data_IF_824642993038
#
_entry.id   IF_824642993038
#
_cell.length_a   1.000
_cell.length_b   1.000
_cell.length_c   1.000
_cell.angle_alpha   90.00
_cell.angle_beta   90.00
_cell.angle_gamma   90.00
#
_symmetry.space_group_name_H-M   'P 1'
#
loop_
_entity.id
_entity.type
_entity.pdbx_description
1 polymer ?
#
# COMPACT_ATOMS: atom_id res chain seq x y z
N UNK A 1 -29.81 -6.88 -7.68
CA UNK A 1 -28.66 -5.89 -6.71
C UNK A 1 -28.25 -4.85 -7.45
N UNK A 2 -27.89 -3.27 -6.80
CA UNK A 2 -27.38 -2.40 -6.89
C UNK A 2 -25.93 -2.69 -7.51
N UNK A 3 -25.11 -2.25 -8.38
CA UNK A 3 -23.84 -2.45 -9.55
C UNK A 3 -22.94 -2.40 -8.83
N UNK A 4 -22.79 -1.66 -7.98
CA UNK A 4 -21.81 -0.68 -6.84
C UNK A 4 -21.75 -2.04 -5.76
N UNK A 5 -22.69 -2.72 -5.51
CA UNK A 5 -22.66 -3.43 -3.84
C UNK A 5 -21.85 -4.83 -4.68
N UNK A 6 -22.69 -5.04 -6.19
CA UNK A 6 -21.58 -6.25 -6.87
C UNK A 6 -20.15 -6.10 -6.87
N UNK A 7 -19.57 -4.99 -6.76
CA UNK A 7 -17.80 -4.61 -6.63
C UNK A 7 -17.56 -4.65 -5.73
N UNK A 8 -18.21 -4.69 -4.36
CA UNK A 8 -17.24 -4.60 -3.72
C UNK A 8 -17.29 -6.02 -2.35
N UNK A 9 -18.41 -7.44 -2.84
CA UNK A 9 -18.13 -8.68 -2.75
C UNK A 9 -16.94 -9.45 -3.08
N UNK A 10 -16.04 -9.50 -2.26
CA UNK A 10 -15.18 -10.42 -2.39
C UNK A 10 -15.87 -11.78 -2.70
N UNK A 11 -15.18 -12.70 -3.63
CA UNK A 11 -15.32 -14.43 -3.87
C UNK A 11 -14.44 -15.19 -3.95
N UNK A 12 -14.73 -16.07 -3.71
CA UNK A 12 -13.45 -17.27 -4.00
C UNK A 12 -13.81 -18.19 -5.01
N UNK A 13 -12.84 -19.11 -5.46
CA UNK A 13 -12.77 -19.89 -6.87
C UNK A 13 -13.77 -21.71 -5.96
N UNK A 14 -13.78 -21.22 -5.00
CA UNK A 14 -14.94 -22.00 -4.32
C UNK A 14 -16.09 -21.73 -3.99
N UNK A 15 -16.57 -20.62 -4.52
CA UNK A 15 -18.06 -20.10 -4.25
C UNK A 15 -18.20 -20.17 -5.74
N UNK A 16 -17.48 -20.06 -6.48
CA UNK A 16 -18.12 -20.38 -8.14
C UNK A 16 -18.01 -21.26 -8.50
N UNK A 17 -17.13 -22.69 -7.78
CA UNK A 17 -17.74 -23.66 -7.80
C UNK A 17 -19.00 -24.42 -7.61
N UNK A 18 -19.43 -24.02 -6.26
CA UNK A 18 -20.47 -24.09 -5.34
C UNK A 18 -21.65 -23.38 -6.37
N UNK A 19 -21.51 -22.41 -6.82
CA UNK A 19 -22.87 -21.87 -7.87
C UNK A 19 -23.11 -22.50 -9.14
N UNK A 20 -22.15 -22.81 -9.78
CA UNK A 20 -21.81 -23.80 -10.75
C UNK A 20 -22.71 -24.74 -10.49
N UNK A 21 -22.24 -25.93 -9.60
CA UNK A 21 -22.91 -26.92 -8.53
C UNK A 21 -24.39 -27.07 -8.79
N UNK A 22 -24.65 -25.75 -7.94
CA UNK A 22 -26.10 -25.63 -7.48
C UNK A 22 -27.00 -25.22 -8.42
N UNK A 23 -26.51 -23.55 -9.24
CA UNK A 23 -27.22 -23.36 -10.62
C UNK A 23 -27.47 -24.01 -12.18
N UNK A 24 -26.35 -24.90 -12.38
CA UNK A 24 -26.18 -25.06 -13.60
C UNK A 24 -25.41 -26.86 -14.19
N UNK A 25 -25.59 -27.14 -12.67
CA UNK A 25 -24.79 -28.93 -12.42
C UNK A 25 -23.97 -29.05 -13.03
N UNK A 26 -23.43 -28.62 -13.67
CA UNK A 26 -21.61 -28.58 -14.62
C UNK A 26 -20.92 -27.32 -14.61
N UNK A 27 -19.41 -27.52 -14.66
CA UNK A 27 -18.67 -26.06 -15.48
C UNK A 27 -19.11 -25.85 -16.60
N UNK A 28 -19.41 -27.31 -17.36
CA UNK A 28 -19.84 -26.64 -18.24
C UNK A 28 -20.72 -26.33 -19.37
N UNK A 29 -21.79 -26.45 -18.67
CA UNK A 29 -22.87 -25.55 -18.89
C UNK A 29 -22.71 -24.23 -18.01
N UNK A 30 -22.03 -24.31 -16.98
CA UNK A 30 -21.71 -22.69 -16.11
C UNK A 30 -20.99 -22.16 -17.38
N UNK A 31 -19.70 -22.33 -18.21
CA UNK A 31 -18.86 -21.79 -18.81
C UNK A 31 -19.89 -21.07 -19.82
N UNK A 32 -20.50 -22.06 -20.34
CA UNK A 32 -21.45 -21.46 -21.72
C UNK A 32 -22.47 -20.49 -21.52
N UNK A 33 -22.98 -20.23 -19.85
CA UNK A 33 -23.98 -19.44 -19.59
C UNK A 33 -23.02 -17.82 -19.06
N UNK A 34 -21.95 -17.79 -18.93
CA UNK A 34 -21.13 -16.69 -18.45
C UNK A 34 -20.03 -16.22 -19.84
N UNK A 35 -20.49 -17.31 -21.24
CA UNK A 35 -19.69 -17.03 -22.30
C UNK A 35 -17.94 -17.30 -22.38
N UNK A 36 -18.17 -18.01 -21.50
CA UNK A 36 -16.20 -18.72 -21.38
C UNK A 36 -16.26 -20.05 -21.80
N UNK A 37 -14.98 -19.87 -22.45
CA UNK A 37 -14.45 -21.48 -22.34
C UNK A 37 -14.19 -22.30 -20.96
N UNK A 38 -14.95 -23.59 -21.49
CA UNK A 38 -14.71 -24.79 -20.19
C UNK A 38 -12.84 -24.44 -19.59
N UNK A 39 -12.16 -24.80 -20.49
CA UNK A 39 -10.79 -24.85 -20.19
C UNK A 39 -10.23 -23.37 -19.75
N UNK A 40 -10.68 -22.43 -20.06
CA UNK A 40 -9.85 -20.87 -19.12
C UNK A 40 -11.15 -21.42 -17.78
N UNK A 41 -11.98 -21.21 -17.78
CA UNK A 41 -12.93 -21.63 -16.63
C UNK A 41 -12.14 -22.44 -15.43
N UNK A 42 -11.42 -23.54 -15.97
CA UNK A 42 -10.75 -24.72 -14.93
C UNK A 42 -9.52 -24.25 -15.11
N UNK A 43 -8.90 -22.90 -15.69
CA UNK A 43 -8.03 -22.06 -15.71
C UNK A 43 -8.06 -21.35 -14.26
N UNK A 44 -8.96 -20.63 -14.52
CA UNK A 44 -9.08 -19.63 -13.56
C UNK A 44 -9.31 -20.43 -11.93
N UNK A 45 -10.57 -21.20 -11.90
CA UNK A 45 -10.91 -21.95 -11.24
C UNK A 45 -9.69 -22.82 -10.14
N UNK A 46 -8.61 -23.14 -10.78
CA UNK A 46 -7.04 -24.03 -10.32
C UNK A 46 -6.44 -22.85 -9.50
N UNK A 47 -6.33 -21.54 -9.98
CA UNK A 47 -5.66 -19.97 -9.45
C UNK A 47 -4.18 -20.38 -10.93
N UNK A 48 -4.38 -21.27 -11.72
CA UNK A 48 -3.33 -21.22 -12.74
C UNK A 48 -3.37 -19.49 -13.36
N UNK A 49 -4.95 -19.56 -13.30
CA UNK A 49 -5.07 -17.26 -14.06
C UNK A 49 -5.95 -17.24 -12.51
N UNK A 50 -5.84 -15.67 -12.46
CA UNK A 50 -6.59 -15.25 -12.09
C UNK A 50 -7.51 -14.32 -12.70
N UNK A 51 -9.14 -14.24 -12.04
CA UNK A 51 -10.15 -14.38 -12.63
C UNK A 51 -9.97 -12.36 -12.84
N UNK A 52 -9.74 -12.31 -14.71
CA UNK A 52 -9.46 -10.70 -15.36
C UNK A 52 -10.50 -9.88 -14.63
N UNK A 53 -10.48 -8.85 -14.98
CA UNK A 53 -11.43 -7.91 -15.29
C UNK A 53 -13.00 -8.00 -15.73
N UNK A 54 -13.59 -8.68 -16.39
CA UNK A 54 -14.67 -9.22 -17.17
C UNK A 54 -15.15 -10.33 -16.36
N UNK A 55 -14.13 -10.87 -15.69
CA UNK A 55 -15.00 -12.00 -14.69
C UNK A 55 -16.22 -11.50 -14.07
N UNK A 56 -16.50 -10.54 -13.74
CA UNK A 56 -17.01 -9.47 -12.44
C UNK A 56 -18.26 -9.85 -13.24
N UNK A 57 -18.40 -8.65 -14.59
CA UNK A 57 -19.66 -8.49 -15.48
C UNK A 57 -20.66 -9.50 -15.65
N UNK A 58 -19.25 -10.98 -16.17
CA UNK A 58 -19.69 -12.21 -16.76
C UNK A 58 -20.76 -12.64 -15.31
N UNK A 59 -19.76 -12.83 -14.80
CA UNK A 59 -21.02 -13.47 -13.39
C UNK A 59 -21.95 -12.40 -12.49
N UNK A 60 -22.08 -11.53 -12.62
CA UNK A 60 -23.14 -10.64 -12.46
C UNK A 60 -24.08 -10.78 -13.14
N UNK A 61 -24.24 -10.98 -14.62
CA UNK A 61 -25.18 -11.28 -15.77
C UNK A 61 -25.70 -12.97 -15.53
N UNK A 62 -25.35 -14.15 -14.32
CA UNK A 62 -25.79 -15.12 -14.22
C UNK A 62 -26.55 -14.55 -12.94
N UNK A 63 -26.21 -13.87 -12.23
CA UNK A 63 -27.06 -13.57 -10.99
C UNK A 63 -26.19 -14.59 -9.85
N UNK A 64 -24.55 -14.38 -9.60
CA UNK A 64 -23.76 -14.84 -8.98
C UNK A 64 -23.58 -14.32 -7.55
N UNK A 65 -23.67 -12.52 -7.96
CA UNK A 65 -23.37 -11.99 -6.86
C UNK A 65 -25.13 -11.99 -5.51
N UNK A 66 -25.85 -12.02 -6.58
CA UNK A 66 -27.28 -12.24 -5.75
C UNK A 66 -27.46 -13.15 -5.19
N UNK A 67 -26.74 -14.44 -5.69
CA UNK A 67 -26.86 -15.56 -5.09
C UNK A 67 -25.70 -15.87 -4.23
N UNK A 68 -24.87 -15.53 -4.11
CA UNK A 68 -23.60 -14.89 -2.66
C UNK A 68 -23.68 -13.91 -1.47
N UNK A 69 -24.73 -13.19 -2.00
CA UNK A 69 -24.96 -12.16 -1.02
C UNK A 69 -25.80 -12.80 0.28
N UNK A 70 -26.71 -13.60 0.33
CA UNK A 70 -27.64 -13.84 1.42
C UNK A 70 -26.61 -15.12 2.52
N UNK A 71 -25.30 -15.88 1.65
CA UNK A 71 -24.54 -16.58 1.76
C UNK A 71 -23.41 -15.98 2.75
N UNK A 72 -23.10 -14.68 2.12
CA UNK A 72 -22.20 -13.45 2.68
C UNK A 72 -22.62 -12.61 3.73
N UNK A 73 -24.06 -12.78 4.51
CA UNK A 73 -24.54 -11.81 5.83
C UNK A 73 -23.36 -12.62 6.56
N UNK A 74 -22.87 -14.00 6.62
CA UNK A 74 -21.44 -14.35 8.02
C UNK A 74 -20.51 -13.35 7.06
N UNK A 75 -19.95 -13.67 5.75
CA UNK A 75 -18.59 -13.41 5.62
C UNK A 75 -18.36 -12.18 5.32
N UNK A 76 -19.36 -11.41 5.23
CA UNK A 76 -19.39 -9.68 5.16
C UNK A 76 -19.08 -9.20 6.72
N UNK A 77 -19.81 -10.22 7.73
CA UNK A 77 -18.67 -9.28 8.92
C UNK A 77 -17.14 -9.68 9.31
N UNK A 78 -16.77 -10.87 9.08
CA UNK A 78 -15.65 -11.95 9.34
C UNK A 78 -14.36 -12.04 8.29
N UNK A 79 -14.21 -11.46 7.11
CA UNK A 79 -14.04 -11.15 6.33
C UNK A 79 -13.13 -9.90 6.22
N UNK A 80 -13.54 -8.97 6.54
CA UNK A 80 -12.82 -7.62 6.19
C UNK A 80 -12.56 -7.11 7.61
N UNK A 81 -12.04 -8.36 8.47
CA UNK A 81 -11.24 -8.05 9.32
C UNK A 81 -10.33 -8.96 9.90
N UNK A 82 -10.05 -9.72 8.77
CA UNK A 82 -8.51 -10.73 8.99
C UNK A 82 -7.30 -10.79 7.59
N UNK A 83 -7.24 -9.22 7.18
CA UNK A 83 -6.04 -9.13 6.36
C UNK A 83 -5.59 -9.05 8.23
N UNK A 84 -4.71 -9.49 8.67
CA UNK A 84 -3.10 -8.90 8.67
C UNK A 84 -2.96 -7.80 8.14
N UNK A 85 -3.63 -6.98 8.43
CA UNK A 85 -3.16 -5.17 7.53
C UNK A 85 -1.96 -4.91 8.56
N UNK A 86 -1.11 -5.57 8.47
CA UNK A 86 0.54 -5.16 8.55
C UNK A 86 0.38 -3.93 7.22
N UNK A 87 -0.44 -2.91 7.41
CA UNK A 87 -0.30 -1.68 6.63
C UNK A 87 1.48 -1.57 6.74
N UNK A 88 1.67 -1.95 5.56
CA UNK A 88 3.40 -1.99 5.74
C UNK A 88 4.02 -0.81 5.18
N UNK A 89 3.84 -0.01 6.25
CA UNK A 89 3.93 1.72 6.09
C UNK A 89 5.05 1.94 5.82
N UNK A 90 5.73 2.82 4.36
CA UNK A 90 7.15 2.79 3.95
C UNK A 90 7.80 4.08 4.51
N UNK A 91 7.92 3.93 6.27
CA UNK A 91 8.11 4.62 6.78
C UNK A 91 10.36 5.46 5.83
N UNK A 92 10.73 4.09 5.85
CA UNK A 92 11.89 4.22 5.38
C UNK A 92 12.22 5.11 3.77
N UNK A 93 10.99 4.49 2.71
CA UNK A 93 10.67 5.51 1.80
C UNK A 93 10.27 6.37 2.21
N UNK A 94 9.47 7.09 2.86
CA UNK A 94 9.20 8.80 3.68
C UNK A 94 10.32 9.37 3.91
N UNK A 95 11.18 8.80 4.35
CA UNK A 95 12.27 9.66 4.84
C UNK A 95 13.47 9.88 3.76
N UNK A 96 13.56 9.06 2.63
CA UNK A 96 14.25 8.90 1.86
C UNK A 96 13.41 10.15 0.54
N UNK A 97 11.81 9.97 0.11
CA UNK A 97 11.36 11.03 -0.53
C UNK A 97 11.59 12.37 -0.09
N UNK A 98 10.99 12.58 1.33
CA UNK A 98 11.04 13.75 2.20
C UNK A 98 12.30 14.21 1.91
N UNK A 99 13.60 13.49 2.01
CA UNK A 99 15.07 14.34 2.27
C UNK A 99 15.11 14.63 3.65
N UNK A 100 14.32 13.83 4.71
CA UNK A 100 14.23 14.60 5.68
C UNK A 100 14.45 13.32 7.05
N UNK A 101 15.10 14.01 7.98
CA UNK A 101 15.71 12.46 8.84
C UNK A 101 14.46 12.22 10.07
N UNK A 102 14.47 11.04 10.11
CA UNK A 102 13.38 10.32 10.59
C UNK A 102 13.14 11.69 12.23
N UNK A 103 13.81 11.60 13.20
CA UNK A 103 13.54 12.91 14.48
C UNK A 103 12.83 13.76 13.84
N UNK A 104 13.18 14.60 12.57
CA UNK A 104 12.32 15.79 11.72
C UNK A 104 11.11 15.41 11.47
N UNK A 105 10.94 13.74 10.77
CA UNK A 105 9.67 13.89 10.58
C UNK A 105 8.58 13.60 11.62
N UNK A 106 8.90 13.13 12.43
CA UNK A 106 8.50 12.80 13.53
C UNK A 106 7.75 13.90 14.11
N UNK A 107 8.50 14.99 14.30
CA UNK A 107 7.95 16.72 14.54
C UNK A 107 7.32 17.26 13.47
N UNK A 108 7.41 16.99 12.48
CA UNK A 108 6.13 17.60 11.60
C UNK A 108 5.15 17.16 11.74
N UNK A 109 5.57 15.70 12.22
CA UNK A 109 4.09 14.76 12.18
C UNK A 109 3.36 14.99 13.53
N UNK A 110 3.64 15.70 14.50
CA UNK A 110 3.53 16.14 15.63
C UNK A 110 3.29 14.72 16.48
N UNK A 111 4.30 13.71 16.23
CA UNK A 111 4.23 12.70 17.19
C UNK A 111 5.52 12.48 17.73
N UNK A 112 5.56 11.50 18.34
CA UNK A 112 7.15 11.38 19.45
C UNK A 112 8.05 10.64 18.38
N UNK A 113 9.29 10.78 18.45
CA UNK A 113 9.97 9.29 17.49
C UNK A 113 9.79 7.76 17.77
N UNK A 114 9.19 7.31 18.78
CA UNK A 114 8.86 6.11 19.33
C UNK A 114 7.60 5.26 18.59
N UNK A 115 6.38 6.73 18.74
CA UNK A 115 5.14 6.14 17.59
C UNK A 115 5.86 5.76 16.38
N UNK A 116 6.57 6.83 15.74
CA UNK A 116 7.54 7.12 14.00
C UNK A 116 8.00 5.79 13.92
N UNK A 117 8.54 5.09 15.01
CA UNK A 117 9.56 3.45 15.28
C UNK A 117 8.62 2.60 15.08
N UNK A 118 7.43 2.33 16.13
CA UNK A 118 6.55 1.52 16.01
C UNK A 118 5.90 1.36 14.82
N UNK A 119 5.38 2.61 13.99
CA UNK A 119 5.06 2.35 12.87
C UNK A 119 6.01 1.54 11.71
N UNK A 120 7.15 2.26 11.94
CA UNK A 120 8.06 1.55 11.05
C UNK A 120 8.22 -0.01 11.30
N UNK A 121 8.22 -0.63 12.52
CA UNK A 121 8.58 -2.32 13.25
C UNK A 121 7.12 -2.62 13.27
N UNK A 122 6.21 -2.12 12.52
CA UNK A 122 4.46 -2.55 12.35
C UNK A 122 4.53 -3.09 13.71
N UNK A 123 4.99 -2.56 15.06
CA UNK A 123 4.57 -2.77 16.27
C UNK A 123 2.87 -1.84 16.28
N UNK A 124 2.47 -0.75 16.17
CA UNK A 124 1.08 0.24 16.17
C UNK A 124 1.17 0.88 14.65
N UNK A 125 -0.20 0.78 14.65
CA UNK A 125 -0.80 1.57 13.08
C UNK A 125 -1.38 2.65 13.63
N UNK A 126 -0.58 3.71 12.35
CA UNK A 126 -1.01 5.05 12.61
C UNK A 126 -2.38 4.98 12.18
N UNK A 127 -3.56 6.14 12.28
CA UNK A 127 -4.85 6.80 12.09
C UNK A 127 -5.00 7.24 10.47
N UNK A 128 -6.31 6.82 10.39
CA UNK A 128 -6.19 7.44 8.68
C UNK A 128 -5.87 8.82 8.79
N UNK A 129 -5.80 9.85 9.64
CA UNK A 129 -5.53 11.12 9.66
C UNK A 129 -3.80 11.28 9.55
N UNK A 130 -3.21 10.49 10.56
CA UNK A 130 -1.94 10.14 10.74
C UNK A 130 -1.17 9.68 9.13
N UNK A 131 -1.76 9.12 8.56
CA UNK A 131 -1.58 8.14 7.27
C UNK A 131 -1.38 9.63 6.11
N UNK A 132 -2.64 10.23 5.89
CA UNK A 132 -2.89 11.42 5.23
C UNK A 132 -2.06 12.84 5.01
N UNK A 133 -1.44 12.88 6.65
CA UNK A 133 -0.25 14.18 6.89
C UNK A 133 0.64 13.64 6.39
N UNK A 134 1.39 12.15 6.76
CA UNK A 134 2.48 11.33 6.47
C UNK A 134 2.50 11.73 5.02
N UNK A 135 1.58 11.42 3.98
CA UNK A 135 1.55 11.67 2.55
C UNK A 135 1.54 12.85 2.44
N UNK A 136 0.95 13.83 2.86
CA UNK A 136 1.40 15.16 2.31
C UNK A 136 2.31 16.09 2.87
N UNK A 137 2.98 15.43 3.67
CA UNK A 137 3.98 16.07 4.42
C UNK A 137 5.60 15.51 3.50
N UNK A 138 5.13 14.29 3.43
CA UNK A 138 6.31 13.84 2.86
C UNK A 138 6.42 14.17 1.06
N UNK A 139 5.26 14.39 0.00
CA UNK A 139 4.84 14.92 -0.84
C UNK A 139 5.52 16.46 -0.94
N UNK A 140 4.74 17.66 0.33
CA UNK A 140 5.15 18.70 0.44
C UNK A 140 6.88 18.97 0.65
N UNK A 141 7.17 17.92 1.22
CA UNK A 141 9.15 18.47 1.45
C UNK A 141 10.00 17.80 -0.19
N UNK A 142 9.48 16.28 -0.37
CA UNK A 142 10.02 15.95 -1.60
C UNK A 142 9.97 16.86 -2.67
N UNK A 143 8.59 17.58 -2.92
CA UNK A 143 8.67 18.92 -4.25
C UNK A 143 9.56 19.96 -3.42
N UNK A 144 9.54 20.36 -2.28
CA UNK A 144 10.25 20.89 -2.54
C UNK A 144 11.78 21.28 -1.68
N UNK A 145 12.46 20.12 -1.57
CA UNK A 145 13.78 19.38 -2.16
C UNK A 145 13.98 19.46 -3.57
N UNK A 146 13.28 19.37 -4.46
CA UNK A 146 13.64 19.16 -5.67
C UNK A 146 13.76 20.72 -6.45
N UNK A 147 13.12 21.48 -5.36
CA UNK A 147 13.33 22.67 -5.53
C UNK A 147 14.32 24.28 -5.00
N UNK A 148 15.19 23.60 -3.88
CA UNK A 148 16.16 23.19 -3.18
C UNK A 148 17.29 24.03 -4.13
N UNK A 149 17.76 25.16 -4.46
CA UNK A 149 19.09 25.12 -5.47
C UNK A 149 20.27 24.39 -5.00
N UNK A 150 20.29 23.78 -6.18
CA UNK A 150 21.95 22.97 -5.56
C UNK A 150 22.78 23.77 -5.51
N UNK A 151 23.12 22.89 -3.67
CA UNK A 151 24.14 23.13 -3.16
C UNK A 151 25.54 24.00 -3.80
N UNK A 152 26.36 24.79 -3.99
CA UNK A 152 26.88 24.66 -5.06
C UNK A 152 28.02 23.70 -4.68
N UNK A 153 28.99 22.84 -5.73
CA UNK A 153 29.99 21.82 -5.29
C UNK A 153 30.83 22.93 -5.21
N UNK A 154 31.60 23.51 -3.92
CA UNK A 154 32.99 23.88 -3.40
C UNK A 154 33.95 22.23 -3.51
N UNK A 155 34.29 21.98 -4.65
CA UNK A 155 35.62 21.16 -4.81
C UNK A 155 36.64 22.28 -3.57
N UNK A 156 37.35 22.00 -3.02
CA UNK A 156 38.08 21.86 -2.66
C UNK A 156 38.80 21.62 -1.33
N UNK A 157 39.21 20.09 -1.56
CA UNK A 157 40.39 20.03 -0.65
C UNK A 157 41.34 20.86 -0.46
N UNK A 158 41.96 21.41 1.01
CA UNK A 158 43.34 21.15 1.44
C UNK A 158 43.35 20.63 2.62
N UNK A 159 44.17 19.08 2.62
CA UNK A 159 45.47 19.03 3.73
C UNK A 159 45.83 20.16 4.25
N UNK A 160 45.30 20.16 5.37
CA UNK A 160 46.83 20.90 6.97
C UNK A 160 46.65 20.28 7.84
N UNK A 161 47.46 19.38 8.52
CA UNK A 161 47.37 19.40 9.90
C UNK A 161 47.56 20.94 10.63
N UNK A 162 47.09 20.75 11.83
CA UNK A 162 47.32 21.96 13.00
C UNK A 162 48.39 21.73 13.92
N UNK A 163 49.67 22.43 13.10
CA UNK A 163 50.70 22.72 13.42
C UNK A 163 50.62 24.07 14.38
N UNK A 164 50.57 24.38 15.42
CA UNK A 164 50.71 25.74 15.83
C UNK A 164 51.58 26.70 15.55
N UNK A 165 51.45 28.14 15.55
CA UNK A 165 52.40 28.90 15.63
C UNK A 165 52.38 29.66 16.73
N UNK A 166 52.80 29.64 17.62
CA UNK A 166 52.93 30.51 19.33
C UNK A 166 52.76 32.17 18.13
N UNK A 167 52.26 33.21 19.45
CA UNK A 167 52.19 34.45 18.63
C UNK A 167 53.13 34.65 19.52
N UNK A 168 53.92 36.10 18.35
CA UNK A 168 55.00 37.06 18.71
C UNK A 168 54.68 37.28 19.94
N UNK A 169 55.33 37.65 21.08
CA UNK A 169 55.21 38.75 21.83
C UNK A 169 56.46 40.28 21.52
N UNK A 170 55.95 41.22 20.61
CA UNK A 170 56.76 42.29 20.76
C UNK A 170 56.70 43.16 22.08
N UNK A 171 57.25 43.59 22.46
CA UNK A 171 57.23 44.70 23.37
C UNK A 171 57.14 46.25 22.94
N UNK A 172 56.40 47.22 23.66
CA UNK A 172 56.15 48.66 23.87
C UNK A 172 55.96 49.04 24.77
N UNK A 173 55.74 49.86 25.71
CA UNK A 173 57.02 50.80 25.65
C UNK A 173 57.80 51.17 27.11
#
# INVERSE_FOLDING_TARGET
MSRENSQKINFSSEDVRKFASERYGTLKNFAKAIGVSQPNLTQSLSGKRPFGASWRERLDEVGFFEWLSPINKELIKDELINVETKLNIDIDGAIELSNTPAPRLAQLMGVSAAILDTWRTGASTPTLEQLVNLFNLTVALGLSARHAPPKPLDTAEPTDEPTAPMPPAQATA
#
